data_IF_243103895899
#
_entry.id   IF_243103895899
#
_cell.length_a   1.000
_cell.length_b   1.000
_cell.length_c   1.000
_cell.angle_alpha   90.00
_cell.angle_beta   90.00
_cell.angle_gamma   90.00
#
_symmetry.space_group_name_H-M   'P 1'
#
loop_
_entity.id
_entity.type
_entity.pdbx_description
1 polymer ?
#
# COMPACT_ATOMS: atom_id res chain seq x y z
N UNK A 1 15.59 -8.36 -26.92
CA UNK A 1 16.63 -8.11 -27.85
C UNK A 1 17.11 -6.74 -28.07
N UNK A 2 18.38 -6.08 -27.59
CA UNK A 2 19.45 -4.94 -27.86
C UNK A 2 19.17 -4.58 -29.21
N UNK A 3 19.03 -3.46 -29.88
CA UNK A 3 19.05 -2.57 -30.90
C UNK A 3 20.46 -1.75 -31.22
N UNK A 4 20.89 -2.10 -31.99
CA UNK A 4 21.96 -1.08 -32.32
C UNK A 4 21.64 -0.09 -33.28
N UNK A 5 22.61 1.23 -33.49
CA UNK A 5 22.38 2.53 -33.88
C UNK A 5 22.85 2.08 -35.18
N UNK A 6 21.53 2.38 -36.36
CA UNK A 6 21.48 2.49 -37.98
C UNK A 6 21.38 1.00 -38.34
N UNK A 7 20.73 -0.07 -37.41
CA UNK A 7 19.82 -1.22 -37.67
C UNK A 7 18.88 -1.48 -38.15
N UNK A 8 17.86 -1.95 -39.03
CA UNK A 8 16.95 -1.58 -39.30
C UNK A 8 15.88 -3.05 -38.60
N UNK A 9 15.20 -2.73 -38.55
CA UNK A 9 14.16 -3.47 -37.10
C UNK A 9 12.78 -3.42 -38.02
N UNK A 10 11.99 -4.52 -37.52
CA UNK A 10 10.45 -4.89 -38.05
C UNK A 10 10.16 -4.46 -36.86
N UNK A 11 9.44 -3.36 -36.76
CA UNK A 11 8.31 -2.70 -35.70
C UNK A 11 6.74 -2.96 -35.80
N UNK A 12 6.12 -3.99 -35.71
CA UNK A 12 4.65 -4.34 -35.99
C UNK A 12 3.73 -4.06 -34.56
N UNK A 13 2.75 -3.40 -35.19
CA UNK A 13 1.43 -2.49 -34.32
C UNK A 13 1.09 -4.06 -35.39
N UNK A 14 0.42 -4.30 -33.58
CA UNK A 14 -0.65 -5.59 -33.66
C UNK A 14 -2.16 -4.99 -33.19
N UNK A 15 -3.27 -5.17 -33.80
CA UNK A 15 -4.38 -4.77 -32.85
C UNK A 15 -5.73 -6.02 -33.22
N UNK A 16 -6.68 -6.02 -32.25
CA UNK A 16 -7.91 -6.45 -32.62
C UNK A 16 -8.50 -5.35 -32.13
N UNK A 17 -10.07 -5.34 -31.84
CA UNK A 17 -11.56 -4.87 -32.01
C UNK A 17 -11.33 -4.44 -30.38
N UNK A 18 -10.49 -4.68 -29.40
CA UNK A 18 -10.18 -4.05 -27.90
C UNK A 18 -9.10 -3.85 -27.53
N UNK A 19 -8.17 -4.45 -28.13
CA UNK A 19 -6.25 -4.39 -27.44
C UNK A 19 -5.46 -3.91 -28.73
N UNK A 20 -4.40 -3.54 -28.36
CA UNK A 20 -3.13 -2.91 -29.05
C UNK A 20 -2.13 -3.68 -28.52
N UNK A 21 -0.91 -4.33 -29.33
CA UNK A 21 0.20 -4.74 -29.16
C UNK A 21 1.40 -4.22 -30.17
N UNK A 22 2.68 -4.89 -29.19
CA UNK A 22 3.67 -4.49 -30.43
C UNK A 22 4.28 -5.13 -30.42
N UNK A 23 5.28 -5.78 -31.69
CA UNK A 23 6.14 -6.66 -31.50
C UNK A 23 7.40 -6.09 -32.60
N UNK A 24 8.55 -6.67 -32.10
CA UNK A 24 9.45 -6.23 -32.08
C UNK A 24 10.45 -7.66 -32.98
N UNK A 25 10.15 -7.50 -34.44
CA UNK A 25 11.02 -8.50 -34.98
C UNK A 25 12.52 -8.35 -35.67
N UNK A 26 13.52 -8.92 -35.81
CA UNK A 26 14.77 -8.86 -36.48
C UNK A 26 14.00 -10.09 -38.03
N UNK A 27 14.71 -8.96 -39.33
CA UNK A 27 14.28 -9.70 -40.54
C UNK A 27 14.80 -11.77 -40.53
N UNK A 28 15.32 -12.30 -39.52
CA UNK A 28 16.13 -13.22 -39.48
C UNK A 28 15.23 -14.11 -38.72
N UNK A 29 14.33 -13.90 -37.59
CA UNK A 29 13.16 -14.18 -36.92
C UNK A 29 11.95 -14.46 -37.53
N UNK A 30 10.97 -15.37 -38.79
CA UNK A 30 9.71 -15.52 -39.15
C UNK A 30 8.72 -15.63 -37.52
N UNK A 31 7.82 -14.79 -37.43
CA UNK A 31 6.70 -14.86 -37.06
C UNK A 31 5.88 -16.02 -36.82
N UNK A 32 7.37 -16.76 -35.29
CA UNK A 32 6.32 -17.63 -35.01
C UNK A 32 5.16 -17.15 -33.77
N UNK A 33 4.13 -17.45 -33.92
CA UNK A 33 3.32 -18.03 -32.36
C UNK A 33 4.32 -17.12 -31.31
N UNK A 34 3.80 -16.50 -30.35
CA UNK A 34 4.30 -16.08 -29.39
C UNK A 34 4.26 -17.56 -28.19
N UNK A 35 5.58 -18.23 -28.14
CA UNK A 35 5.04 -19.40 -27.35
C UNK A 35 4.66 -19.29 -26.33
N UNK A 36 2.99 -19.62 -26.70
CA UNK A 36 1.57 -20.45 -25.74
C UNK A 36 2.51 -21.59 -24.85
N UNK A 37 4.18 -22.33 -25.14
CA UNK A 37 4.21 -23.42 -24.13
C UNK A 37 5.11 -22.94 -22.90
N UNK A 38 5.06 -21.61 -22.54
CA UNK A 38 5.46 -21.57 -21.03
C UNK A 38 4.28 -21.82 -20.38
N UNK A 39 4.60 -22.82 -19.79
CA UNK A 39 3.55 -23.45 -18.78
C UNK A 39 3.51 -23.08 -17.57
N UNK A 40 4.12 -21.36 -17.63
CA UNK A 40 5.03 -20.70 -16.51
C UNK A 40 3.94 -19.96 -16.15
N UNK A 41 3.94 -19.81 -14.57
CA UNK A 41 3.62 -19.70 -12.85
C UNK A 41 3.50 -17.73 -13.15
N UNK A 42 2.63 -17.22 -14.00
CA UNK A 42 2.13 -15.30 -14.02
C UNK A 42 1.91 -15.05 -12.59
N UNK A 43 3.05 -14.66 -11.78
CA UNK A 43 2.48 -14.07 -10.97
C UNK A 43 1.60 -12.35 -11.40
N UNK A 44 0.27 -12.29 -11.43
CA UNK A 44 -0.24 -10.88 -11.88
C UNK A 44 -0.35 -10.15 -10.72
N UNK A 45 0.41 -9.13 -11.06
CA UNK A 45 0.77 -7.74 -9.87
C UNK A 45 0.24 -6.52 -10.85
N UNK A 46 -0.27 -5.39 -10.05
CA UNK A 46 -0.58 -4.60 -11.27
C UNK A 46 1.09 -3.48 -11.54
N UNK A 47 0.98 -2.98 -12.26
CA UNK A 47 2.51 -1.63 -12.87
C UNK A 47 3.44 -1.21 -11.66
N UNK A 48 2.80 -0.97 -10.88
CA UNK A 48 3.03 -0.33 -10.09
C UNK A 48 3.56 -1.00 -9.03
N UNK A 49 2.67 -2.00 -8.67
CA UNK A 49 3.57 -3.14 -7.78
C UNK A 49 4.35 -3.54 -8.30
N UNK A 50 4.68 -3.92 -9.48
CA UNK A 50 6.24 -4.39 -10.36
C UNK A 50 6.97 -3.40 -10.08
N UNK A 51 6.78 -1.85 -10.27
CA UNK A 51 7.42 -1.07 -10.20
C UNK A 51 8.36 -0.72 -8.74
N UNK A 52 7.41 -0.63 -7.63
CA UNK A 52 7.57 -1.09 -5.95
C UNK A 52 9.38 -2.34 -6.14
N UNK A 53 8.53 -3.19 -6.74
CA UNK A 53 9.78 -4.04 -6.34
C UNK A 53 10.87 -3.93 -7.30
N UNK A 54 10.89 -3.37 -8.44
CA UNK A 54 12.16 -2.49 -9.45
C UNK A 54 12.73 -1.18 -8.80
N UNK A 55 12.17 -0.63 -7.61
CA UNK A 55 12.72 -0.03 -6.94
C UNK A 55 13.50 0.07 -6.10
N UNK A 56 15.01 0.29 -6.20
CA UNK A 56 16.20 0.18 -5.84
C UNK A 56 16.58 0.62 -4.48
N UNK A 57 15.64 2.19 -4.08
CA UNK A 57 15.65 2.66 -2.91
C UNK A 57 14.37 1.84 -2.03
N UNK A 58 13.68 1.51 -2.08
CA UNK A 58 12.18 0.87 -1.70
C UNK A 58 13.07 -0.58 -1.05
N UNK A 59 13.75 -1.39 -1.93
CA UNK A 59 14.26 -2.58 -1.49
C UNK A 59 15.69 -2.70 -0.71
N UNK A 60 16.58 -1.28 -0.64
CA UNK A 60 17.15 -1.03 0.45
C UNK A 60 16.70 -0.95 1.88
N UNK A 61 16.17 -0.06 2.12
CA UNK A 61 15.05 0.75 2.87
C UNK A 61 14.60 -0.72 3.75
N UNK A 62 14.03 -1.46 2.85
CA UNK A 62 13.35 -2.84 3.33
C UNK A 62 14.28 -4.04 4.19
N UNK A 63 15.16 -4.13 3.13
CA UNK A 63 16.16 -5.14 3.48
C UNK A 63 17.19 -4.57 4.81
N UNK A 64 17.58 -3.14 4.95
CA UNK A 64 18.12 -2.68 6.24
C UNK A 64 17.19 -2.74 7.52
N UNK A 65 16.09 -2.25 7.58
CA UNK A 65 14.96 -2.56 8.39
C UNK A 65 14.83 -3.76 9.17
N UNK A 66 14.86 -4.97 8.41
CA UNK A 66 15.14 -6.12 8.09
C UNK A 66 16.48 -6.84 9.15
N UNK A 67 17.42 -6.18 8.30
CA UNK A 67 18.82 -6.68 9.09
C UNK A 67 19.09 -5.91 10.24
N UNK A 68 18.37 -4.81 10.81
CA UNK A 68 18.78 -3.75 12.28
C UNK A 68 17.77 -4.44 13.18
N UNK A 69 16.89 -5.22 12.46
CA UNK A 69 15.70 -5.73 13.49
C UNK A 69 16.05 -7.37 14.01
N UNK A 70 16.97 -7.95 13.17
CA UNK A 70 17.91 -8.96 13.36
C UNK A 70 18.95 -9.46 14.28
N UNK A 71 19.49 -7.97 13.98
CA UNK A 71 21.41 -7.74 14.02
C UNK A 71 21.73 -8.84 15.85
N UNK A 72 20.83 -8.79 16.49
CA UNK A 72 21.69 -9.25 18.12
C UNK A 72 20.55 -10.55 18.25
N UNK A 73 19.72 -11.46 17.53
CA UNK A 73 18.93 -12.50 17.16
C UNK A 73 19.43 -13.28 16.47
N UNK A 74 19.29 -14.76 16.92
CA UNK A 74 19.20 -15.92 16.11
C UNK A 74 18.12 -16.48 16.54
N UNK A 75 18.22 -17.62 15.43
CA UNK A 75 16.91 -18.71 15.45
C UNK A 75 15.60 -17.89 15.58
N UNK A 76 15.41 -17.09 14.38
CA UNK A 76 13.31 -16.39 14.87
C UNK A 76 13.13 -17.26 14.26
N UNK A 77 11.70 -16.80 14.77
CA UNK A 77 10.54 -17.42 14.09
C UNK A 77 9.91 -16.13 13.37
N UNK A 78 9.68 -15.96 11.77
CA UNK A 78 9.26 -14.93 11.37
C UNK A 78 7.70 -15.22 10.64
N UNK A 79 6.74 -14.49 10.73
CA UNK A 79 5.88 -14.51 10.76
C UNK A 79 5.60 -13.33 9.25
N UNK A 80 5.11 -13.09 8.09
CA UNK A 80 4.76 -12.48 6.80
C UNK A 80 3.33 -12.09 6.72
N UNK A 81 2.61 -11.31 7.34
CA UNK A 81 1.73 -11.16 7.59
C UNK A 81 0.17 -10.85 6.49
N UNK A 82 1.60 -10.39 5.56
CA UNK A 82 0.68 -9.35 4.36
C UNK A 82 0.94 -10.52 2.64
N UNK A 83 0.54 -9.57 1.71
CA UNK A 83 0.99 -10.26 0.22
C UNK A 83 2.58 -10.17 0.15
N UNK A 84 3.21 -9.81 0.72
CA UNK A 84 4.28 -9.34 0.09
C UNK A 84 5.22 -10.70 -0.10
N UNK A 85 5.46 -11.46 -1.12
CA UNK A 85 6.22 -12.01 -1.73
C UNK A 85 8.52 -11.21 -1.71
N UNK A 86 8.29 -10.09 -1.70
CA UNK A 86 9.66 -9.67 -1.46
C UNK A 86 9.93 -9.72 0.04
N UNK A 87 9.29 -9.23 1.17
CA UNK A 87 9.56 -9.69 2.58
C UNK A 87 9.96 -10.58 2.76
N UNK A 88 8.58 -11.94 2.37
CA UNK A 88 9.23 -13.24 2.01
C UNK A 88 10.41 -13.91 2.11
N UNK A 89 10.73 -13.77 0.86
CA UNK A 89 12.08 -13.97 0.24
C UNK A 89 13.63 -13.50 1.16
N UNK A 90 12.80 -12.04 1.14
CA UNK A 90 14.03 -11.00 1.79
C UNK A 90 14.37 -11.94 3.55
N UNK A 91 13.24 -12.37 3.86
CA UNK A 91 13.34 -13.16 5.62
C UNK A 91 14.11 -14.39 5.33
N UNK A 92 13.35 -15.39 4.59
CA UNK A 92 13.92 -16.72 3.84
C UNK A 92 15.54 -16.35 3.67
N UNK A 93 16.11 -15.45 3.14
CA UNK A 93 17.67 -15.42 2.97
C UNK A 93 18.45 -15.27 3.80
N UNK A 94 17.59 -15.01 5.26
CA UNK A 94 18.30 -14.57 6.51
C UNK A 94 19.00 -15.28 7.20
N UNK A 95 19.92 -15.61 7.56
CA UNK A 95 20.53 -16.87 8.57
C UNK A 95 20.31 -16.86 10.07
N UNK A 96 19.48 -15.68 10.24
CA UNK A 96 18.84 -15.67 11.38
C UNK A 96 17.41 -16.58 12.05
N UNK A 97 17.00 -16.67 10.76
CA UNK A 97 16.08 -17.14 10.72
C UNK A 97 15.69 -18.73 11.02
N UNK A 98 14.90 -19.34 11.85
CA UNK A 98 14.68 -20.71 12.09
C UNK A 98 13.76 -21.11 11.06
N UNK A 99 12.38 -20.03 10.94
CA UNK A 99 11.80 -20.42 9.93
C UNK A 99 11.02 -19.17 9.59
N UNK A 100 10.75 -18.86 8.43
CA UNK A 100 9.45 -17.81 7.90
C UNK A 100 8.25 -18.51 7.44
N UNK A 101 7.70 -17.50 7.95
CA UNK A 101 5.84 -18.02 7.49
C UNK A 101 5.02 -17.11 6.49
N UNK A 102 4.88 -17.40 5.63
CA UNK A 102 4.27 -16.40 4.71
C UNK A 102 2.81 -16.87 4.78
N UNK A 103 1.40 -15.69 4.92
CA UNK A 103 0.07 -15.82 5.02
C UNK A 103 -0.34 -15.58 3.58
N UNK A 104 0.07 -15.06 2.94
CA UNK A 104 -0.60 -14.76 1.90
C UNK A 104 -2.21 -14.37 1.67
N UNK A 105 -2.88 -13.58 1.94
CA UNK A 105 -4.63 -13.84 2.59
C UNK A 105 -5.25 -13.44 0.87
N UNK A 106 -4.10 -12.52 -0.16
CA UNK A 106 -4.83 -11.96 -1.11
C UNK A 106 -4.60 -13.02 -2.12
N UNK A 107 -3.09 -13.20 -2.24
CA UNK A 107 -1.88 -14.00 -3.60
C UNK A 107 -2.30 -14.96 -3.13
N UNK A 108 -2.61 -16.09 -1.76
CA UNK A 108 -3.06 -17.31 -1.47
C UNK A 108 -1.61 -18.74 -2.59
N UNK A 109 -2.28 -19.29 -3.07
CA UNK A 109 -1.53 -20.30 -3.61
C UNK A 109 -0.84 -19.82 -4.89
N UNK A 110 -1.07 -18.36 -5.45
CA UNK A 110 0.00 -17.36 -6.53
C UNK A 110 1.19 -17.48 -5.88
N UNK A 111 0.88 -16.82 -4.74
CA UNK A 111 2.29 -15.91 -3.82
C UNK A 111 3.04 -17.42 -3.40
N UNK A 112 2.28 -18.56 -3.16
CA UNK A 112 2.93 -19.91 -2.36
C UNK A 112 4.19 -20.17 -3.87
N UNK A 113 3.37 -20.51 -4.75
CA UNK A 113 4.02 -21.02 -5.99
C UNK A 113 5.10 -20.09 -6.47
N UNK A 114 5.05 -18.50 -6.16
CA UNK A 114 5.94 -17.79 -6.85
C UNK A 114 7.22 -17.55 -6.27
N UNK A 115 7.11 -17.92 -4.66
CA UNK A 115 8.25 -17.83 -3.91
C UNK A 115 8.50 -19.15 -3.78
N UNK A 116 8.28 -20.24 -4.01
CA UNK A 116 8.63 -21.45 -4.00
C UNK A 116 9.50 -21.82 -5.40
N UNK A 117 9.45 -21.42 -6.91
CA UNK A 117 9.97 -20.90 -8.03
C UNK A 117 11.32 -19.82 -7.80
N UNK A 118 11.02 -18.70 -7.27
CA UNK A 118 12.76 -17.72 -6.81
C UNK A 118 13.39 -18.66 -5.90
N UNK A 119 12.30 -19.52 -4.67
CA UNK A 119 13.52 -19.88 -3.92
C UNK A 119 14.31 -21.19 -4.84
N UNK A 120 13.97 -21.80 -5.20
CA UNK A 120 14.42 -23.10 -5.82
C UNK A 120 15.51 -22.42 -7.15
N UNK A 121 15.06 -21.52 -7.49
CA UNK A 121 16.29 -20.39 -8.47
C UNK A 121 17.18 -19.79 -7.82
N UNK A 122 17.01 -19.64 -7.09
CA UNK A 122 17.77 -18.96 -5.95
C UNK A 122 18.61 -20.02 -4.91
N UNK A 123 18.63 -20.92 -4.97
CA UNK A 123 19.00 -22.10 -4.01
C UNK A 123 19.07 -21.61 -2.41
N UNK A 124 17.76 -21.22 -2.24
CA UNK A 124 17.54 -21.04 -0.72
C UNK A 124 16.82 -22.05 -0.24
N UNK A 125 17.32 -22.89 0.74
CA UNK A 125 16.72 -23.63 1.54
C UNK A 125 15.14 -24.14 1.63
N UNK A 126 14.56 -24.68 1.02
CA UNK A 126 13.21 -24.58 1.08
C UNK A 126 12.29 -24.77 2.06
N UNK A 127 12.84 -25.73 3.09
CA UNK A 127 12.17 -26.07 4.48
C UNK A 127 12.33 -25.05 5.12
N UNK A 128 13.12 -23.89 5.14
CA UNK A 128 13.00 -22.76 5.71
C UNK A 128 11.90 -21.67 5.55
N UNK A 129 10.87 -21.89 4.19
CA UNK A 129 9.40 -21.19 3.89
C UNK A 129 8.64 -22.14 4.15
N UNK A 130 7.59 -21.65 4.93
CA UNK A 130 6.33 -22.07 5.10
C UNK A 130 5.28 -21.48 4.63
N UNK A 131 4.39 -21.54 3.62
CA UNK A 131 3.44 -20.92 3.87
C UNK A 131 1.94 -21.67 3.62
N UNK A 132 1.45 -20.44 4.84
CA UNK A 132 0.05 -21.15 5.82
C UNK A 132 -1.19 -20.41 5.26
N UNK A 133 -2.17 -20.92 4.69
CA UNK A 133 -3.29 -20.62 4.83
C UNK A 133 -3.90 -20.05 6.00
N UNK A 134 -5.37 -18.79 5.96
CA UNK A 134 -5.82 -18.33 7.31
C UNK A 134 -6.36 -19.69 7.47
N UNK A 135 -6.87 -20.27 6.64
CA UNK A 135 -7.82 -21.84 7.08
C UNK A 135 -7.56 -22.73 8.32
N UNK A 136 -6.20 -23.00 8.75
CA UNK A 136 -5.61 -23.22 9.76
C UNK A 136 -5.50 -23.39 11.00
N UNK A 137 -5.70 -21.81 11.17
CA UNK A 137 -4.75 -21.24 12.32
C UNK A 137 -6.05 -21.67 13.45
N UNK A 138 -5.61 -22.27 14.57
CA UNK A 138 -6.37 -22.79 15.16
C UNK A 138 -5.79 -22.61 16.61
N UNK A 139 -6.10 -21.65 17.60
CA UNK A 139 -5.95 -21.54 18.57
C UNK A 139 -6.21 -22.67 19.69
N UNK A 140 -5.55 -23.42 20.16
CA UNK A 140 -5.80 -24.36 21.45
C UNK A 140 -5.34 -23.65 22.78
N UNK A 141 -6.36 -23.62 23.30
CA UNK A 141 -6.29 -22.96 24.66
C UNK A 141 -5.73 -24.19 25.44
N UNK A 142 -4.37 -24.47 26.27
CA UNK A 142 -3.67 -25.62 27.52
C UNK A 142 -2.83 -24.71 28.01
N UNK A 143 -3.47 -24.66 29.32
CA UNK A 143 -2.85 -23.85 30.66
C UNK A 143 -2.27 -22.25 30.18
N UNK A 144 -3.27 -21.26 29.93
CA UNK A 144 -3.15 -19.97 30.30
C UNK A 144 -1.86 -19.13 29.38
N UNK A 145 -1.21 -19.89 28.41
CA UNK A 145 -0.78 -19.52 27.20
C UNK A 145 -1.13 -20.02 26.14
N UNK A 146 -1.76 -19.25 25.15
CA UNK A 146 -2.34 -18.85 23.52
C UNK A 146 -1.02 -19.54 22.92
N UNK A 147 -0.34 -20.27 21.74
CA UNK A 147 0.17 -21.12 20.80
C UNK A 147 -0.50 -20.80 19.87
N UNK A 148 0.87 -20.41 18.53
CA UNK A 148 0.63 -20.54 17.13
C UNK A 148 0.88 -22.29 17.35
N UNK A 149 -0.72 -22.64 16.81
CA UNK A 149 -0.68 -24.12 16.10
C UNK A 149 -0.21 -24.35 14.78
N UNK A 150 0.83 -24.57 13.98
CA UNK A 150 0.76 -24.95 12.86
C UNK A 150 -0.11 -26.31 13.06
N UNK A 151 -1.27 -26.76 12.60
CA UNK A 151 -1.80 -27.60 11.77
C UNK A 151 -1.27 -28.29 10.68
N UNK A 152 0.34 -29.06 10.57
CA UNK A 152 0.45 -29.39 9.28
C UNK A 152 0.22 -31.01 9.43
N UNK A 153 -0.57 -31.17 7.85
CA UNK A 153 -1.09 -32.24 7.75
C UNK A 153 -0.28 -33.14 6.74
N UNK A 154 0.89 -33.97 7.61
CA UNK A 154 1.61 -34.76 6.86
C UNK A 154 0.87 -36.17 6.48
N UNK A 155 1.85 -36.69 5.47
CA UNK A 155 1.22 -38.25 5.47
C UNK A 155 1.13 -39.10 6.33
N UNK A 156 0.05 -39.73 6.52
CA UNK A 156 -0.65 -40.37 7.29
C UNK A 156 -1.74 -39.66 9.10
N UNK A 157 -2.41 -39.06 8.75
CA UNK A 157 -3.32 -38.81 10.23
C UNK A 157 -3.41 -38.54 11.22
N UNK A 158 -2.15 -37.73 11.59
CA UNK A 158 -1.54 -37.46 12.91
C UNK A 158 -0.79 -36.04 12.74
N UNK A 159 -1.90 -35.17 13.47
CA UNK A 159 -2.00 -33.80 13.82
C UNK A 159 -0.78 -33.37 15.01
N UNK A 160 0.16 -33.11 14.46
CA UNK A 160 0.91 -32.18 15.05
C UNK A 160 1.20 -30.76 15.86
N UNK A 161 1.22 -30.60 16.99
CA UNK A 161 1.17 -29.31 17.04
C UNK A 161 2.19 -29.04 17.48
N UNK A 162 2.74 -28.27 17.20
CA UNK A 162 4.26 -27.88 17.40
C UNK A 162 4.05 -26.07 17.60
N UNK A 163 4.33 -25.90 18.97
CA UNK A 163 4.30 -24.94 20.01
C UNK A 163 5.05 -23.81 19.56
N UNK A 164 5.15 -22.57 19.06
CA UNK A 164 5.69 -21.51 18.81
C UNK A 164 5.39 -20.33 19.51
N UNK A 165 6.15 -19.18 19.69
CA UNK A 165 5.73 -18.10 19.59
C UNK A 165 6.49 -17.14 18.34
N UNK A 166 6.13 -16.07 17.88
CA UNK A 166 6.42 -15.02 16.98
C UNK A 166 6.89 -14.24 17.28
N UNK A 167 8.34 -14.89 16.90
CA UNK A 167 9.62 -13.41 17.44
C UNK A 167 9.79 -12.32 16.34
N UNK A 168 8.89 -12.28 15.34
CA UNK A 168 8.98 -11.09 13.92
C UNK A 168 7.90 -11.71 13.07
N UNK A 169 7.09 -10.55 13.68
CA UNK A 169 5.76 -10.47 12.53
C UNK A 169 6.39 -8.88 11.17
N UNK A 170 6.47 -9.39 9.99
CA UNK A 170 6.58 -8.16 9.03
C UNK A 170 5.77 -8.60 7.92
N UNK A 171 5.40 -6.85 7.45
CA UNK A 171 4.80 -6.49 6.18
C UNK A 171 5.60 -5.65 5.63
N UNK A 172 4.72 -5.53 4.21
CA UNK A 172 5.62 -4.45 3.50
C UNK A 172 4.63 -3.22 3.62
N UNK A 173 3.99 -3.13 4.04
CA UNK A 173 2.44 -3.81 3.86
C UNK A 173 1.42 -3.57 2.79
N UNK A 174 1.40 -4.79 1.86
CA UNK A 174 1.12 -5.11 0.91
C UNK A 174 -0.43 -6.05 1.13
N UNK A 175 -1.62 -5.66 0.25
CA UNK A 175 -3.03 -6.43 0.12
C UNK A 175 -3.16 -6.94 -0.93
N UNK A 176 -3.46 -7.85 -1.78
CA UNK A 176 -3.46 -8.09 -3.55
C UNK A 176 -4.89 -7.75 -3.90
N UNK A 177 -5.97 -7.75 -2.99
CA UNK A 177 -7.35 -7.54 -2.76
C UNK A 177 -7.59 -5.76 -2.74
N UNK A 178 -6.86 -5.72 -1.92
CA UNK A 178 -6.67 -3.84 -1.62
C UNK A 178 -6.15 -3.37 -3.06
N UNK A 179 -5.52 -3.38 -4.21
CA UNK A 179 -4.84 -3.34 -5.44
C UNK A 179 -6.31 -1.92 -6.01
N UNK A 180 -6.07 -0.58 -5.66
CA UNK A 180 -6.93 0.89 -5.86
C UNK A 180 -7.71 1.30 -4.51
N UNK A 181 -7.66 0.40 -3.60
CA UNK A 181 -8.26 0.94 -2.04
C UNK A 181 -7.78 1.96 -1.73
N UNK A 182 -8.06 3.08 -0.48
CA UNK A 182 -7.56 4.10 0.21
C UNK A 182 -6.35 3.44 0.49
N UNK A 183 -5.17 4.38 1.00
CA UNK A 183 -4.08 3.98 1.46
C UNK A 183 -3.99 2.91 2.99
N UNK A 184 -4.92 3.97 3.63
CA UNK A 184 -5.15 3.20 5.17
C UNK A 184 -5.60 1.91 5.32
N UNK A 185 -6.35 1.04 3.86
CA UNK A 185 -6.72 0.14 4.05
C UNK A 185 -6.00 -1.14 4.33
N UNK A 186 -4.59 -0.30 3.94
CA UNK A 186 -3.51 -1.47 4.78
C UNK A 186 -3.08 -1.40 6.25
N UNK A 187 -3.83 -0.64 6.94
CA UNK A 187 -3.87 -0.72 8.72
C UNK A 187 -4.30 -2.11 8.77
N UNK A 188 -4.85 -3.04 7.55
CA UNK A 188 -5.20 -4.10 7.98
C UNK A 188 -4.00 -4.83 8.23
N UNK A 189 -2.39 -4.96 8.38
CA UNK A 189 -2.21 -4.93 8.92
C UNK A 189 -1.26 -4.94 10.59
N UNK A 190 -2.53 -4.30 10.92
CA UNK A 190 -2.50 -3.72 12.56
C UNK A 190 -3.77 -4.92 13.13
N UNK A 191 -4.70 -5.09 11.81
CA UNK A 191 -5.63 -6.05 12.32
C UNK A 191 -5.36 -7.63 12.61
N UNK A 192 -4.25 -7.72 11.90
CA UNK A 192 -3.48 -9.08 11.32
C UNK A 192 -2.70 -9.16 12.71
N UNK A 193 -2.23 -8.21 13.25
CA UNK A 193 -1.07 -8.13 14.28
C UNK A 193 -1.86 -8.67 15.37
N UNK A 194 -2.77 -7.69 15.74
CA UNK A 194 -3.73 -7.89 16.79
C UNK A 194 -4.39 -9.28 17.07
N UNK A 195 -4.74 -9.71 15.86
CA UNK A 195 -5.17 -11.65 15.77
C UNK A 195 -4.28 -12.10 16.09
N UNK A 196 -2.93 -11.96 16.29
CA UNK A 196 -1.57 -12.46 16.48
C UNK A 196 -1.65 -12.33 17.35
N UNK A 197 -1.73 -11.80 18.73
CA UNK A 197 -1.29 -10.94 19.79
C UNK A 197 -1.25 -11.99 20.67
N UNK A 198 -2.16 -12.80 20.72
CA UNK A 198 -1.87 -14.02 21.96
C UNK A 198 -0.49 -15.36 21.62
N UNK A 199 0.24 -14.85 20.31
CA UNK A 199 0.99 -16.11 20.42
C UNK A 199 2.23 -15.34 19.50
N UNK A 200 2.48 -13.70 19.99
CA UNK A 200 3.31 -13.41 19.81
C UNK A 200 4.38 -13.23 21.11
N UNK A 201 5.78 -13.19 20.69
CA UNK A 201 6.69 -13.38 22.14
C UNK A 201 6.46 -12.05 22.79
N UNK A 202 6.84 -12.08 24.23
CA UNK A 202 6.97 -10.85 24.83
C UNK A 202 7.50 -10.01 24.22
N UNK A 203 9.22 -10.61 23.64
CA UNK A 203 10.09 -9.18 22.98
C UNK A 203 9.71 -9.14 21.46
N UNK A 204 8.55 -9.43 20.78
CA UNK A 204 7.98 -9.80 19.50
C UNK A 204 8.98 -8.50 18.77
N UNK A 205 9.50 -8.65 17.80
CA UNK A 205 10.05 -7.42 16.58
C UNK A 205 8.83 -7.17 15.38
N UNK A 206 7.94 -6.37 15.58
CA UNK A 206 7.19 -5.79 14.35
C UNK A 206 7.32 -5.14 13.49
N UNK A 207 7.59 -5.32 11.76
CA UNK A 207 7.99 -4.47 11.09
C UNK A 207 6.86 -4.50 10.29
N UNK A 208 6.10 -2.70 9.81
CA UNK A 208 6.47 -1.67 10.52
C UNK A 208 5.69 -1.58 11.87
N UNK A 209 6.72 -0.78 12.58
CA UNK A 209 6.66 -0.65 14.31
C UNK A 209 5.16 0.34 14.61
N UNK A 210 5.02 1.03 13.36
CA UNK A 210 4.04 2.04 13.17
C UNK A 210 3.99 2.70 11.94
N UNK A 211 2.54 3.15 11.88
CA UNK A 211 2.09 3.84 10.44
C UNK A 211 1.66 5.35 10.94
N UNK A 212 2.00 6.27 10.53
CA UNK A 212 1.88 7.85 10.08
C UNK A 212 0.17 8.08 9.17
N UNK A 213 -1.18 9.01 9.77
CA UNK A 213 -1.40 9.30 8.71
C UNK A 213 -1.21 10.93 8.11
N UNK A 214 -0.26 11.40 7.25
CA UNK A 214 -0.10 11.93 6.18
C UNK A 214 -0.92 13.21 5.97
N UNK A 215 -0.70 14.53 5.79
CA UNK A 215 -2.06 14.89 4.95
C UNK A 215 -0.74 16.28 4.39
N UNK A 216 -1.17 17.10 2.82
CA UNK A 216 -1.03 18.19 2.73
C UNK A 216 -2.20 18.58 2.02
N UNK A 217 -2.35 19.80 2.00
CA UNK A 217 -3.26 21.16 1.63
C UNK A 217 -2.58 21.26 0.30
N UNK A 218 -3.44 20.65 -1.06
CA UNK A 218 -2.87 21.02 -2.37
C UNK A 218 -3.72 21.71 -3.64
N UNK A 219 -2.90 22.16 -4.04
CA UNK A 219 -3.69 22.92 -5.70
C UNK A 219 -3.73 21.50 -6.65
N UNK A 220 -5.05 21.49 -7.02
CA UNK A 220 -5.04 20.32 -8.17
C UNK A 220 -6.22 20.65 -9.26
N UNK A 221 -5.95 21.75 -9.59
CA UNK A 221 -7.37 21.98 -10.67
C UNK A 221 -7.57 21.09 -11.86
N UNK A 222 -7.05 20.61 -12.49
CA UNK A 222 -7.36 19.24 -13.29
C UNK A 222 -8.20 18.22 -12.64
N UNK A 223 -7.51 17.73 -11.56
CA UNK A 223 -8.05 16.78 -10.74
C UNK A 223 -9.50 16.95 -10.19
N UNK A 224 -9.66 18.68 -10.03
CA UNK A 224 -11.03 18.94 -9.14
C UNK A 224 -12.27 19.49 -10.45
N UNK A 225 -11.66 19.59 -11.54
CA UNK A 225 -12.52 19.96 -12.80
C UNK A 225 -12.83 18.75 -13.21
N UNK A 226 -12.32 17.52 -13.31
CA UNK A 226 -12.58 16.29 -13.24
C UNK A 226 -13.73 15.71 -12.68
N UNK A 227 -14.13 16.29 -11.64
CA UNK A 227 -14.96 15.99 -10.27
C UNK A 227 -16.35 16.96 -9.55
N UNK A 228 -15.84 18.11 -10.83
CA UNK A 228 -16.77 18.98 -10.14
C UNK A 228 -18.10 18.29 -10.80
N UNK A 229 -19.90 19.35 -10.16
CA UNK A 229 -20.69 19.09 -10.86
C UNK A 229 -21.06 19.94 -12.06
N UNK A 230 -21.38 19.27 -13.02
CA UNK A 230 -22.02 19.76 -13.66
C UNK A 230 -23.61 20.58 -14.19
N UNK A 231 -23.69 21.23 -14.68
CA UNK A 231 -24.54 22.20 -15.20
C UNK A 231 -24.91 22.39 -16.46
N UNK A 232 -24.81 24.10 -16.89
CA UNK A 232 -25.41 23.95 -18.17
C UNK A 232 -24.27 23.49 -19.31
N UNK A 233 -24.43 22.97 -19.65
CA UNK A 233 -22.89 22.93 -20.82
C UNK A 233 -23.63 22.92 -22.37
N UNK A 234 -23.11 23.75 -23.53
CA UNK A 234 -23.50 24.23 -24.58
C UNK A 234 -25.05 24.28 -24.48
N UNK A 235 -25.84 25.13 -23.68
CA UNK A 235 -27.07 25.54 -23.42
C UNK A 235 -27.76 24.08 -23.01
N UNK A 236 -27.36 23.29 -22.45
CA UNK A 236 -28.16 21.56 -22.28
C UNK A 236 -28.12 21.65 -20.83
N UNK A 237 -29.00 21.36 -19.60
CA UNK A 237 -28.79 21.06 -18.07
C UNK A 237 -28.45 19.50 -18.45
N UNK A 238 -27.03 19.35 -17.92
CA UNK A 238 -26.57 18.17 -17.09
C UNK A 238 -26.56 17.74 -15.63
N UNK A 239 -27.16 18.68 -14.93
CA UNK A 239 -27.38 18.20 -13.78
C UNK A 239 -27.79 16.97 -13.37
N UNK A 240 -28.81 16.36 -13.88
CA UNK A 240 -29.24 15.09 -13.77
C UNK A 240 -28.23 13.99 -13.43
N UNK A 241 -26.90 14.48 -14.14
CA UNK A 241 -25.70 12.94 -14.21
C UNK A 241 -25.22 13.12 -13.06
N UNK A 242 -25.19 14.21 -12.22
CA UNK A 242 -24.18 14.59 -10.92
C UNK A 242 -24.74 13.46 -10.56
N UNK A 243 -26.11 12.80 -9.62
CA UNK A 243 -26.77 11.63 -9.32
C UNK A 243 -26.12 10.51 -9.64
N UNK A 244 -26.02 10.04 -11.10
CA UNK A 244 -26.05 8.87 -11.71
C UNK A 244 -24.20 8.96 -11.23
N UNK A 245 -23.15 9.74 -12.07
CA UNK A 245 -21.74 9.65 -12.25
C UNK A 245 -20.74 10.18 -10.65
N UNK A 246 -21.97 10.31 -9.96
CA UNK A 246 -20.89 10.96 -8.90
C UNK A 246 -20.11 12.58 -8.27
N UNK A 247 -20.70 13.57 -8.58
CA UNK A 247 -19.73 14.70 -8.33
C UNK A 247 -18.92 14.43 -7.07
N UNK A 248 -18.19 15.47 -6.48
CA UNK A 248 -17.52 15.73 -5.68
C UNK A 248 -16.97 17.07 -5.31
N UNK A 249 -17.05 18.10 -6.41
CA UNK A 249 -16.99 19.93 -6.15
C UNK A 249 -18.24 20.26 -6.71
N UNK A 250 -19.04 20.99 -5.96
CA UNK A 250 -20.16 22.09 -6.40
C UNK A 250 -21.37 21.17 -5.77
N UNK A 251 -20.87 19.96 -5.11
CA UNK A 251 -21.84 19.97 -3.81
C UNK A 251 -22.97 20.76 -3.36
N UNK A 252 -24.01 20.51 -3.65
CA UNK A 252 -25.09 20.82 -2.60
C UNK A 252 -24.83 20.51 -1.30
N UNK A 253 -25.10 21.93 -0.20
CA UNK A 253 -24.97 21.63 1.57
C UNK A 253 -26.17 20.93 1.89
N UNK A 254 -25.85 19.68 2.34
CA UNK A 254 -24.75 19.45 3.54
C UNK A 254 -23.78 18.54 2.89
N UNK A 255 -24.02 18.07 1.53
CA UNK A 255 -23.17 16.75 0.82
C UNK A 255 -21.88 17.18 0.88
N UNK A 256 -20.79 16.24 1.52
CA UNK A 256 -19.33 16.08 1.55
C UNK A 256 -19.14 15.22 0.37
N UNK A 257 -18.04 15.56 -0.50
CA UNK A 257 -17.41 14.31 -1.01
C UNK A 257 -16.36 13.27 -0.86
N UNK A 258 -16.70 12.14 -1.08
CA UNK A 258 -15.94 11.03 -0.82
C UNK A 258 -14.50 11.66 -1.02
N UNK A 259 -13.19 10.29 0.16
CA UNK A 259 -12.35 10.44 -0.34
C UNK A 259 -12.19 9.54 -1.78
N UNK A 260 -11.03 9.89 -2.61
CA UNK A 260 -11.01 9.36 -3.72
C UNK A 260 -9.38 8.90 -3.59
N UNK A 261 -9.34 7.33 -4.02
CA UNK A 261 -7.88 6.52 -4.28
C UNK A 261 -7.58 7.22 -5.44
N UNK A 262 -6.41 8.39 -5.74
CA UNK A 262 -5.57 8.42 -6.38
C UNK A 262 -4.19 9.01 -6.81
N UNK A 263 -3.73 8.66 -7.85
CA UNK A 263 -1.83 8.60 -8.36
C UNK A 263 -1.88 10.28 -8.39
N UNK A 264 -1.85 11.01 -7.39
CA UNK A 264 -1.61 12.78 -7.60
C UNK A 264 -0.08 12.81 -8.90
N UNK A 265 0.51 12.16 -8.99
CA UNK A 265 1.39 12.37 -10.07
C UNK A 265 0.62 12.55 -11.47
N UNK A 266 -0.42 11.66 -11.84
CA UNK A 266 -1.04 11.83 -13.17
C UNK A 266 -2.14 12.98 -12.66
N UNK A 267 -2.59 13.82 -12.31
CA UNK A 267 -3.46 14.99 -12.10
C UNK A 267 -2.80 16.09 -12.82
N UNK A 268 -2.12 16.53 -13.85
CA UNK A 268 -1.43 17.59 -14.58
C UNK A 268 -0.70 18.12 -13.57
N UNK A 269 -1.08 19.41 -13.52
CA UNK A 269 -0.86 20.53 -12.50
C UNK A 269 -0.97 20.03 -11.07
N UNK A 270 0.20 20.20 -10.06
CA UNK A 270 -0.44 19.68 -9.00
C UNK A 270 0.77 21.10 -8.28
N UNK A 271 0.43 21.16 -6.92
CA UNK A 271 1.25 22.24 -6.01
C UNK A 271 0.87 21.88 -4.73
N UNK A 272 1.32 21.73 -3.79
CA UNK A 272 1.78 21.43 -2.46
C UNK A 272 1.95 23.08 -1.95
N UNK A 273 0.20 23.38 -1.06
CA UNK A 273 0.16 24.63 -0.36
C UNK A 273 0.74 24.59 1.09
N UNK A 274 1.07 23.64 1.88
CA UNK A 274 1.18 23.37 2.98
C UNK A 274 2.25 22.30 3.15
N UNK A 275 3.50 22.39 4.12
CA UNK A 275 4.22 21.33 4.48
C UNK A 275 3.27 20.11 4.80
N UNK A 276 3.98 18.97 4.64
CA UNK A 276 3.43 17.94 5.29
C UNK A 276 3.17 17.38 6.41
N UNK A 277 2.31 17.06 6.47
CA UNK A 277 1.78 17.18 8.31
C UNK A 277 1.57 15.93 8.55
N UNK A 278 1.75 15.22 10.10
CA UNK A 278 1.56 14.48 10.36
C UNK A 278 -0.52 14.65 11.42
N UNK A 279 -1.23 14.16 10.70
CA UNK A 279 -2.50 13.74 11.73
C UNK A 279 -2.76 12.66 12.73
N UNK A 280 -2.29 11.68 12.26
CA UNK A 280 -2.42 11.00 14.04
C UNK A 280 -1.77 9.75 13.37
N UNK A 281 -0.84 9.11 14.64
CA UNK A 281 -0.10 7.52 14.62
C UNK A 281 -0.85 6.68 14.97
N UNK A 282 -0.04 5.65 14.34
CA UNK A 282 -1.05 4.02 14.71
C UNK A 282 -0.15 3.07 14.96
N UNK A 283 0.34 2.67 16.27
CA UNK A 283 0.92 2.46 17.31
C UNK A 283 0.99 0.61 16.95
N UNK A 284 1.73 -0.35 15.87
CA UNK A 284 1.89 -1.49 16.22
C UNK A 284 2.31 -2.06 17.46
N UNK A 285 2.87 -1.49 18.17
CA UNK A 285 3.49 -1.75 19.49
C UNK A 285 2.12 -2.55 20.23
N UNK A 286 1.49 -2.56 19.77
CA UNK A 286 -0.32 -2.60 20.59
C UNK A 286 -1.38 -3.03 19.80
N UNK A 287 -2.28 -4.17 20.20
CA UNK A 287 -3.54 -4.20 19.80
C UNK A 287 -4.35 -2.67 18.73
N UNK A 288 -5.02 -3.24 17.78
CA UNK A 288 -5.54 -2.35 17.16
C UNK A 288 -6.94 -1.51 17.97
N UNK A 289 -7.19 0.00 17.76
CA UNK A 289 -7.77 0.24 18.83
C UNK A 289 -8.49 2.03 17.70
N UNK A 290 -9.50 2.12 18.57
CA UNK A 290 -9.82 3.49 18.08
C UNK A 290 -8.56 5.05 17.81
N UNK A 291 -8.26 5.59 16.97
CA UNK A 291 -7.52 6.78 16.65
C UNK A 291 -8.05 8.00 16.02
N UNK A 292 -7.40 8.81 16.99
CA UNK A 292 -8.28 9.98 17.17
C UNK A 292 -7.25 11.32 17.01
N UNK A 293 -6.64 12.42 16.08
CA UNK A 293 -5.97 13.18 15.76
C UNK A 293 -6.69 14.67 14.99
N UNK A 294 -6.28 15.40 15.36
CA UNK A 294 -6.68 16.82 15.21
C UNK A 294 -5.39 17.62 15.11
N UNK A 295 -5.15 18.61 13.30
CA UNK A 295 -4.15 19.58 13.78
C UNK A 295 -4.23 20.68 12.95
N UNK A 296 -3.82 21.82 13.16
CA UNK A 296 -4.13 23.28 11.95
C UNK A 296 -2.62 23.23 11.65
N UNK A 297 -2.54 23.86 10.61
CA UNK A 297 -1.44 23.89 9.68
C UNK A 297 -1.52 25.29 9.56
N UNK A 298 -0.36 26.15 9.04
CA UNK A 298 -0.32 27.14 8.38
C UNK A 298 0.17 27.23 6.44
N UNK A 299 -0.49 27.86 5.99
CA UNK A 299 0.00 27.83 4.32
C UNK A 299 1.12 28.25 4.75
N UNK A 300 2.32 27.35 3.48
CA UNK A 300 3.55 27.64 3.30
C UNK A 300 3.46 28.05 1.95
N UNK A 301 2.57 28.63 1.38
CA UNK A 301 2.47 28.80 0.27
C UNK A 301 0.89 29.65 -0.51
N UNK A 302 1.16 30.67 -1.33
CA UNK A 302 -0.12 30.98 -1.41
C UNK A 302 -0.85 30.45 -2.92
N UNK A 303 -2.15 30.61 -2.87
CA UNK A 303 -2.63 30.02 -3.95
C UNK A 303 -4.29 29.82 -4.24
N UNK A 304 -4.61 28.70 -4.92
CA UNK A 304 -6.12 27.77 -4.77
C UNK A 304 -5.99 26.64 -4.14
N UNK A 305 -6.37 26.33 -2.95
CA UNK A 305 -6.39 25.19 -2.46
C UNK A 305 -7.63 24.30 -3.01
N UNK A 306 -7.28 23.37 -3.59
CA UNK A 306 -8.49 22.48 -4.13
C UNK A 306 -9.04 21.09 -3.49
N UNK A 307 -8.36 21.05 -2.50
CA UNK A 307 -8.20 19.66 -1.27
C UNK A 307 -7.17 19.30 -0.29
N UNK A 308 -7.25 18.21 0.23
CA UNK A 308 -6.15 17.80 1.16
C UNK A 308 -6.27 16.16 0.34
N UNK A 309 -4.30 16.05 0.51
CA UNK A 309 -4.22 14.80 -0.09
C UNK A 309 -3.50 13.82 1.45
N UNK A 310 -3.63 13.07 1.25
CA UNK A 310 -3.80 11.65 2.64
C UNK A 310 -2.79 10.87 1.93
N UNK A 311 -2.08 10.25 2.99
CA UNK A 311 -1.37 9.04 2.73
C UNK A 311 -1.16 8.80 3.80
N UNK A 312 -0.42 7.38 3.59
CA UNK A 312 0.61 6.47 4.92
C UNK A 312 2.15 6.39 4.95
N UNK A 313 2.64 7.07 5.67
CA UNK A 313 3.88 6.58 5.63
C UNK A 313 3.93 5.49 6.88
N UNK A 314 4.75 4.50 6.69
CA UNK A 314 5.29 3.26 7.13
C UNK A 314 6.85 3.39 7.95
N UNK A 315 6.62 3.10 9.17
CA UNK A 315 8.06 3.06 10.11
C UNK A 315 8.32 2.05 10.01
N UNK A 316 9.56 1.40 9.15
CA UNK A 316 10.20 0.56 9.39
C UNK A 316 10.91 -0.28 10.85
N UNK A 317 11.24 0.48 11.33
CA UNK A 317 11.81 0.50 12.54
C UNK A 317 11.67 1.05 13.30
N UNK A 318 12.19 0.32 14.83
CA UNK A 318 11.60 1.13 16.06
C UNK A 318 12.31 2.85 16.40
N UNK A 319 13.58 3.08 16.01
CA UNK A 319 13.93 4.12 16.11
C UNK A 319 13.05 5.13 15.20
N UNK A 320 12.73 4.97 14.11
CA UNK A 320 11.94 5.66 13.15
C UNK A 320 13.33 6.14 12.03
N UNK A 321 14.36 5.51 12.12
CA UNK A 321 15.33 5.33 11.03
C UNK A 321 14.96 5.13 10.03
N UNK A 322 13.78 4.65 9.16
CA UNK A 322 13.82 3.70 7.94
C UNK A 322 12.22 4.36 7.91
N UNK A 323 11.96 5.26 7.27
CA UNK A 323 10.29 5.63 6.95
C UNK A 323 10.02 5.10 4.87
N UNK A 324 9.17 4.32 5.01
CA UNK A 324 8.59 4.46 3.62
C UNK A 324 7.25 5.37 3.40
N UNK A 325 7.32 5.85 2.41
CA UNK A 325 6.35 7.28 2.73
C UNK A 325 5.38 6.69 1.23
N UNK A 326 3.89 6.72 0.97
CA UNK A 326 3.22 6.80 -0.04
C UNK A 326 2.88 7.89 -0.36
N UNK A 327 3.26 8.78 -0.22
CA UNK A 327 2.89 10.30 -0.52
C UNK A 327 3.07 11.12 -1.95
N UNK A 328 2.34 12.19 -2.30
CA UNK A 328 1.98 12.23 -3.87
C UNK A 328 3.72 11.85 -4.43
N UNK A 329 4.59 12.30 -4.08
CA UNK A 329 6.04 12.27 -4.35
C UNK A 329 6.68 10.46 -5.41
N UNK A 330 5.60 9.44 -4.38
CA UNK A 330 5.96 8.09 -4.92
C UNK A 330 4.86 7.76 -6.21
N UNK A 331 5.35 7.53 -7.42
CA UNK A 331 4.76 7.42 -8.27
C UNK A 331 3.88 6.09 -8.23
N UNK A 332 4.12 4.94 -7.32
CA UNK A 332 3.50 3.72 -7.73
C UNK A 332 2.81 3.55 -6.40
N UNK A 333 2.06 4.90 -5.97
CA UNK A 333 1.14 4.70 -4.25
C UNK A 333 -0.08 5.48 -4.33
N UNK A 334 -1.10 4.70 -4.38
CA UNK A 334 -2.44 6.15 -4.72
C UNK A 334 -2.32 6.55 -3.34
N UNK A 335 -2.78 8.01 -3.44
CA UNK A 335 -3.20 8.87 -2.11
C UNK A 335 -4.42 8.94 -1.99
N UNK A 336 -5.38 9.09 -0.87
CA UNK A 336 -6.28 9.42 -0.72
C UNK A 336 -6.54 10.96 -1.01
N UNK A 337 -7.27 11.58 -2.17
CA UNK A 337 -7.80 12.49 -2.21
C UNK A 337 -9.20 13.23 -1.67
N UNK A 338 -9.37 13.99 -0.62
CA UNK A 338 -10.36 14.76 -0.58
C UNK A 338 -10.54 16.51 -1.14
N UNK A 339 -11.22 16.26 -2.35
CA UNK A 339 -11.29 17.64 -2.76
C UNK A 339 -12.59 18.65 -1.45
N UNK A 340 -12.23 20.28 -1.84
CA UNK A 340 -13.57 21.09 -1.18
C UNK A 340 -14.27 20.47 -2.08
N UNK A 341 -15.65 21.35 -1.76
CA UNK A 341 -16.85 21.67 -2.10
C UNK A 341 -16.43 22.89 -3.47
N UNK A 342 -15.83 23.66 -2.78
CA UNK A 342 -15.55 25.21 -3.99
C UNK A 342 -13.93 24.86 -3.42
N UNK A 343 -13.16 25.28 -4.55
CA UNK A 343 -11.48 25.92 -4.56
C UNK A 343 -11.45 26.93 -3.30
N UNK A 344 -10.92 27.05 -2.94
CA UNK A 344 -10.38 28.56 -1.98
C UNK A 344 -9.17 28.81 -1.68
N UNK A 345 -8.87 30.46 -2.28
CA UNK A 345 -8.18 31.11 -2.29
C UNK A 345 -7.30 30.89 -0.83
N UNK A 346 -6.51 30.87 -0.60
CA UNK A 346 -5.14 30.74 0.38
C UNK A 346 -4.12 31.75 0.34
N UNK A 347 -3.54 32.22 1.51
CA UNK A 347 -2.43 32.84 1.95
C UNK A 347 -1.84 32.57 3.11
N UNK A 348 0.03 33.01 2.63
CA UNK A 348 0.75 32.66 3.87
C UNK A 348 0.93 33.86 4.99
N UNK A 349 0.95 33.50 6.01
CA UNK A 349 0.23 34.20 7.88
C UNK A 349 1.40 35.13 7.56
N UNK A 350 0.91 36.13 7.20
CA UNK A 350 1.40 37.73 7.85
C UNK A 350 1.85 38.55 6.55
N UNK A 351 0.75 38.11 5.35
CA UNK A 351 1.12 39.15 3.84
C UNK A 351 0.21 40.17 3.81
N UNK A 352 -0.70 40.48 5.04
CA UNK A 352 -1.82 41.52 4.99
C UNK A 352 -3.11 41.09 5.34
N UNK A 353 -2.75 39.71 6.15
CA UNK A 353 -3.73 38.41 5.60
C UNK A 353 -5.41 39.23 5.66
N UNK A 354 -6.63 39.49 4.67
CA UNK A 354 -7.75 39.22 4.91
C UNK A 354 -8.64 38.11 4.17
N UNK A 355 -7.82 36.49 3.99
CA UNK A 355 -7.69 35.48 3.35
C UNK A 355 -7.24 34.85 4.40
N UNK A 356 -7.87 33.24 3.76
CA UNK A 356 -7.59 32.00 4.89
C UNK A 356 -6.39 32.00 5.01
N UNK A 357 -5.70 31.60 6.33
CA UNK A 357 -4.16 31.90 5.98
C UNK A 357 -3.69 30.58 6.87
N UNK A 358 -5.00 29.17 7.21
CA UNK A 358 -4.31 28.21 7.85
C UNK A 358 -5.18 26.96 7.60
N UNK A 359 -5.08 26.16 7.46
CA UNK A 359 -5.95 24.62 7.51
C UNK A 359 -6.11 23.80 8.80
N UNK A 360 -7.39 23.28 8.93
CA UNK A 360 -7.52 22.65 9.95
C UNK A 360 -8.03 20.82 9.21
N UNK A 361 -7.15 19.92 10.14
CA UNK A 361 -7.85 18.81 9.81
C UNK A 361 -7.89 17.72 10.85
N UNK A 362 -9.52 17.41 10.85
CA UNK A 362 -9.19 16.37 12.19
C UNK A 362 -9.76 15.08 11.07
N UNK A 363 -9.25 13.81 11.83
CA UNK A 363 -9.64 12.27 11.42
C UNK A 363 -9.68 11.51 12.88
N UNK A 364 -10.51 10.90 12.17
CA UNK A 364 -10.82 9.48 13.20
C UNK A 364 -10.66 8.31 12.80
N UNK A 365 -10.35 7.15 13.03
CA UNK A 365 -10.41 5.57 12.54
C UNK A 365 -10.89 4.53 13.73
N UNK A 366 -11.76 4.24 12.55
CA UNK A 366 -12.88 3.41 13.51
C UNK A 366 -12.20 1.53 12.99
N UNK A 367 -11.67 1.49 13.70
CA UNK A 367 -11.24 -0.16 14.13
C UNK A 367 -11.70 -1.44 13.95
N UNK A 368 -13.30 -1.37 13.85
CA UNK A 368 -14.04 -2.27 13.66
C UNK A 368 -14.18 -2.45 12.09
N UNK A 369 -14.56 -1.09 11.32
CA UNK A 369 -15.23 -1.18 9.99
C UNK A 369 -13.63 -0.53 8.93
N UNK A 370 -12.74 -0.37 9.96
CA UNK A 370 -11.49 0.04 8.90
C UNK A 370 -11.39 1.20 8.39
N UNK A 371 -12.78 2.16 8.70
CA UNK A 371 -13.32 3.49 7.68
C UNK A 371 -12.26 4.79 8.58
N UNK A 372 -12.19 5.24 8.04
CA UNK A 372 -11.08 6.87 8.81
C UNK A 372 -12.20 8.17 8.41
N UNK A 373 -12.82 8.46 8.73
CA UNK A 373 -13.37 9.89 8.44
C UNK A 373 -12.69 11.25 8.77
N UNK A 374 -12.85 11.73 7.52
CA UNK A 374 -11.79 13.12 7.61
C UNK A 374 -12.76 14.19 7.93
N UNK A 375 -12.66 15.09 8.83
CA UNK A 375 -12.84 16.57 8.55
C UNK A 375 -12.11 17.41 8.13
N UNK A 376 -12.50 18.95 7.86
CA UNK A 376 -11.67 19.91 7.58
C UNK A 376 -12.44 21.19 7.90
N UNK A 377 -11.37 22.27 7.83
CA UNK A 377 -11.68 23.92 7.74
C UNK A 377 -10.58 24.45 7.35
N UNK A 378 -10.69 25.81 6.62
CA UNK A 378 -9.86 26.89 6.44
C UNK A 378 -10.08 27.94 7.13
N UNK A 379 -9.06 28.49 7.68
CA UNK A 379 -9.10 30.02 8.82
C UNK A 379 -7.81 30.99 8.34
#
# INVERSE_FOLDING_TARGET
MPISKGEEVLFQAVHSDTTVSYNLATRALKVGEYDSRAKDFYLILSPEKIAVYGDKKWRASVSAALLNAVQERDHLLCVVADDSVFSTLLAARSSKMTRVISLFPGLRDMGTQYVQAVADASGLNADNVKVIQKKYLTLHDTNQRKIFVLSLVMHDFKLYNLCFQIDLLIGEPYYYGNDGMLPWQNLRFWKDRTMLDSVLSEDVIIMPCKAKLRACAMSLPDFWNSRRCLGEIEGFDHSVVNITLGACGDLPAPQEGPILPFFVWQSGEIKELTAAFTVMEFDFSKPIGPCHGKIQVDFTDSGICHGFVLWIDWVMDARNSIVLSTGPVERYWKQGVKLLQQPVEVEVRGSGATKNCSAMLEASFDPSSGELVVKHALS
#
